data_IF_525620410825
#
_entry.id   IF_525620410825
#
_cell.length_a   1.000
_cell.length_b   1.000
_cell.length_c   1.000
_cell.angle_alpha   90.00
_cell.angle_beta   90.00
_cell.angle_gamma   90.00
#
_symmetry.space_group_name_H-M   'P 1'
#
loop_
_entity.id
_entity.type
_entity.pdbx_description
1 polymer ?
#
# COMPACT_ATOMS: atom_id res chain seq x y z
N UNK A 1 0.19 -21.79 12.60
CA UNK A 1 0.73 -23.08 11.87
C UNK A 1 1.43 -22.61 10.09
N UNK A 2 2.31 -23.88 9.93
CA UNK A 2 2.80 -23.41 8.68
C UNK A 2 2.13 -22.77 7.97
N UNK A 3 1.52 -22.37 6.76
CA UNK A 3 0.94 -22.59 5.44
C UNK A 3 2.25 -22.14 4.74
N UNK A 4 2.20 -22.86 3.60
CA UNK A 4 2.58 -23.22 2.45
C UNK A 4 2.47 -23.43 0.97
N UNK A 5 1.19 -22.70 1.02
CA UNK A 5 -0.15 -23.51 -0.20
C UNK A 5 0.23 -22.09 -1.14
N UNK A 6 0.66 -21.04 -0.72
CA UNK A 6 0.39 -19.93 -1.39
C UNK A 6 1.36 -18.86 -0.26
N UNK A 7 1.82 -17.90 -0.46
CA UNK A 7 2.15 -16.16 -0.24
C UNK A 7 1.03 -15.48 0.20
N UNK A 8 0.18 -15.56 -0.21
CA UNK A 8 -1.37 -14.14 0.02
C UNK A 8 -1.75 -14.68 0.78
N UNK A 9 -1.95 -15.84 1.76
CA UNK A 9 -2.51 -16.34 2.67
C UNK A 9 -2.33 -15.30 4.03
N UNK A 10 -0.98 -15.18 4.10
CA UNK A 10 -0.50 -14.12 4.91
C UNK A 10 -1.18 -12.56 4.86
N UNK A 11 -1.79 -11.51 5.93
CA UNK A 11 -2.04 -10.39 5.84
C UNK A 11 -1.24 -9.48 5.04
N UNK A 12 -1.51 -8.16 5.36
CA UNK A 12 -0.41 -7.19 4.99
C UNK A 12 0.64 -6.96 5.99
N UNK A 13 1.47 -6.58 5.70
CA UNK A 13 2.37 -6.03 6.47
C UNK A 13 2.23 -5.05 7.46
N UNK A 14 2.09 -4.59 9.08
CA UNK A 14 2.01 -3.74 9.65
C UNK A 14 2.22 -2.10 9.41
N UNK A 15 3.58 -2.06 8.57
CA UNK A 15 4.36 -0.85 8.10
C UNK A 15 2.79 -0.40 7.06
N UNK A 16 2.34 -1.31 5.82
CA UNK A 16 0.87 -0.78 4.44
C UNK A 16 -0.02 -0.58 5.72
N UNK A 17 -0.40 -1.31 6.39
CA UNK A 17 -1.24 -0.44 7.62
C UNK A 17 -1.52 0.39 8.27
N UNK A 18 -0.49 1.02 8.34
CA UNK A 18 0.06 2.04 9.29
C UNK A 18 -0.23 3.08 8.39
N UNK A 19 0.58 2.92 7.23
CA UNK A 19 0.62 3.77 5.79
C UNK A 19 -0.59 4.15 5.75
N UNK A 20 -1.80 3.44 5.60
CA UNK A 20 -3.21 3.39 4.99
C UNK A 20 -3.65 4.47 6.73
N UNK A 21 -3.77 4.02 7.53
CA UNK A 21 -3.92 4.55 8.30
C UNK A 21 -4.01 6.19 8.76
N UNK A 22 -2.87 6.54 8.51
CA UNK A 22 -2.14 8.03 8.43
C UNK A 22 -2.32 8.78 7.33
N UNK A 23 -2.78 8.01 6.20
CA UNK A 23 -3.34 8.87 5.10
C UNK A 23 -4.64 8.81 4.93
N UNK A 24 -5.72 7.89 5.77
CA UNK A 24 -7.21 7.86 5.74
C UNK A 24 -7.60 9.21 5.30
N UNK A 25 -7.60 10.78 6.11
CA UNK A 25 -8.17 11.60 6.32
C UNK A 25 -7.08 12.70 4.86
N UNK A 26 -6.54 12.36 4.10
CA UNK A 26 -6.27 13.51 2.96
C UNK A 26 -7.11 13.11 2.08
N UNK A 27 -7.60 14.49 1.56
CA UNK A 27 -8.37 14.67 0.21
C UNK A 27 -7.40 14.51 -1.29
N UNK A 28 -7.20 13.52 -1.78
CA UNK A 28 -6.11 13.33 -2.80
C UNK A 28 -6.75 13.11 -4.42
N UNK A 29 -6.08 13.78 -5.58
CA UNK A 29 -6.60 13.68 -6.71
C UNK A 29 -6.66 11.61 -6.97
N UNK A 30 -7.90 11.30 -7.46
CA UNK A 30 -8.62 9.99 -7.81
C UNK A 30 -7.62 9.61 -9.05
N UNK A 31 -8.06 7.83 -9.64
CA UNK A 31 -7.41 7.83 -11.13
C UNK A 31 -5.91 7.54 -11.43
N UNK A 32 -5.37 7.78 -10.39
CA UNK A 32 -3.79 7.71 -9.73
C UNK A 32 -2.99 8.35 -9.82
N UNK A 33 -3.51 10.00 -10.31
CA UNK A 33 -3.23 11.19 -10.12
C UNK A 33 -2.67 12.03 -8.52
N UNK A 34 -2.74 10.87 -7.46
CA UNK A 34 -2.57 11.36 -5.97
C UNK A 34 -0.78 11.38 -6.26
N UNK A 35 -0.17 12.06 -4.92
CA UNK A 35 1.14 12.17 -4.75
C UNK A 35 1.84 10.75 -4.37
N UNK A 36 0.82 9.56 -4.09
CA UNK A 36 1.52 8.45 -3.60
C UNK A 36 1.91 7.33 -4.93
N UNK A 37 1.48 7.29 -5.51
CA UNK A 37 0.69 6.90 -6.92
C UNK A 37 2.09 7.32 -8.03
N UNK A 38 2.38 8.60 -7.66
CA UNK A 38 3.60 9.22 -8.27
C UNK A 38 4.94 8.72 -7.64
N UNK A 39 5.07 9.01 -6.95
CA UNK A 39 6.11 8.40 -5.94
C UNK A 39 6.47 7.12 -5.79
N UNK A 40 5.70 6.26 -6.36
CA UNK A 40 5.93 5.02 -6.23
C UNK A 40 6.45 4.83 -7.95
N UNK A 41 5.77 5.22 -8.89
CA UNK A 41 6.08 5.06 -10.39
C UNK A 41 7.95 6.17 -10.44
N UNK A 42 8.13 6.62 -9.85
CA UNK A 42 9.62 7.27 -9.14
C UNK A 42 10.33 6.43 -8.69
N UNK A 43 9.64 5.47 -7.69
CA UNK A 43 10.68 4.50 -7.22
C UNK A 43 11.19 3.07 -7.56
N UNK A 44 9.96 2.90 -8.67
CA UNK A 44 10.08 1.71 -9.51
C UNK A 44 10.73 2.14 -10.99
N UNK A 45 11.08 3.40 -11.47
CA UNK A 45 12.00 3.72 -12.38
C UNK A 45 13.02 3.13 -12.24
#
# INVERSE_FOLDING_TARGET
>A
MLHFENDYNEGALLELLQALVDTNNENLAGYGFDDYTQSATNKIR
#
